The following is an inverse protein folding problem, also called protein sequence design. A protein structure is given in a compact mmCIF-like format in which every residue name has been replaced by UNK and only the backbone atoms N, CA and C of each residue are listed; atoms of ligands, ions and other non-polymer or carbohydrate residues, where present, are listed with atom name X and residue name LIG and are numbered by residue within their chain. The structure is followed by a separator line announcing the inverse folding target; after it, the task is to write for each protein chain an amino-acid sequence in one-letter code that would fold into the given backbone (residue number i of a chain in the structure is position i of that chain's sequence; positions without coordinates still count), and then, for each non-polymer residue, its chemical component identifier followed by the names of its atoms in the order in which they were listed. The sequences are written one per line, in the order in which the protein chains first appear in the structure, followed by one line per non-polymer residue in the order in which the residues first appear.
data_IF_670543624512
#
_entry.id   IF_670543624512
#
_cell.length_a   1.000
_cell.length_b   1.000
_cell.length_c   1.000
_cell.angle_alpha   90.00
_cell.angle_beta   90.00
_cell.angle_gamma   90.00
#
_symmetry.space_group_name_H-M   'P 1'
#
loop_
_entity.id
_entity.type
_entity.pdbx_description
1 polymer ?
#
# COMPACT_ATOMS: atom_id res chain seq x y z
N UNK A 1 23.31 23.06 -35.89
CA UNK A 1 22.35 22.43 -34.89
C UNK A 1 23.28 21.69 -33.91
N UNK A 2 23.34 22.13 -32.27
CA UNK A 2 23.67 21.13 -31.19
C UNK A 2 23.37 20.49 -30.69
N UNK A 3 23.96 19.21 -30.50
CA UNK A 3 23.92 17.89 -30.26
C UNK A 3 23.20 18.30 -28.69
N UNK A 4 21.99 17.67 -28.18
CA UNK A 4 21.65 17.37 -26.78
C UNK A 4 21.77 16.08 -26.14
N UNK A 5 21.91 16.14 -24.77
CA UNK A 5 22.19 15.20 -23.92
C UNK A 5 21.37 13.66 -24.37
N UNK A 6 20.29 14.37 -24.09
CA UNK A 6 19.20 13.49 -25.02
C UNK A 6 19.32 12.78 -26.82
N UNK A 7 19.90 13.34 -26.91
CA UNK A 7 20.04 12.81 -28.81
C UNK A 7 21.44 12.31 -28.52
N UNK A 8 21.57 11.90 -29.69
CA UNK A 8 23.29 11.24 -30.53
C UNK A 8 22.91 10.19 -31.65
N UNK A 9 23.45 11.22 -32.55
CA UNK A 9 23.58 10.99 -33.57
C UNK A 9 24.52 9.96 -34.70
N UNK A 10 24.25 9.39 -35.16
CA UNK A 10 24.97 8.34 -35.99
C UNK A 10 25.23 8.34 -37.34
N UNK A 11 26.43 8.06 -37.75
CA UNK A 11 26.58 7.88 -39.82
C UNK A 11 26.40 6.64 -40.06
N UNK A 12 26.96 5.48 -38.94
CA UNK A 12 26.79 4.34 -39.06
C UNK A 12 27.00 3.52 -37.52
N UNK A 13 27.16 2.17 -37.11
CA UNK A 13 26.96 1.48 -35.70
C UNK A 13 28.45 1.20 -35.56
N UNK A 14 29.02 1.74 -34.35
CA UNK A 14 30.52 1.67 -33.89
C UNK A 14 30.72 0.31 -34.03
N UNK A 15 31.79 -0.18 -34.51
CA UNK A 15 32.54 -1.20 -34.24
C UNK A 15 33.09 -1.51 -32.62
N UNK A 16 33.16 -0.47 -32.00
CA UNK A 16 33.41 -0.42 -30.27
C UNK A 16 32.49 -0.36 -29.75
N UNK A 17 32.10 -2.08 -29.58
CA UNK A 17 31.40 -2.68 -28.30
C UNK A 17 31.57 -2.28 -26.78
N UNK A 18 32.61 -1.76 -26.74
CA UNK A 18 32.98 -1.02 -25.16
C UNK A 18 32.11 0.32 -25.16
N UNK A 19 32.47 1.28 -26.19
CA UNK A 19 32.14 2.92 -26.12
C UNK A 19 30.41 2.55 -26.49
N UNK A 20 29.96 1.76 -27.10
CA UNK A 20 28.52 1.21 -27.37
C UNK A 20 28.05 1.56 -25.96
N UNK A 21 28.44 0.32 -25.01
CA UNK A 21 28.12 -0.02 -23.59
C UNK A 21 27.95 0.73 -22.84
N UNK A 22 29.18 2.01 -23.04
CA UNK A 22 29.47 3.37 -21.88
C UNK A 22 28.36 4.23 -22.35
N UNK A 23 27.83 4.70 -23.93
CA UNK A 23 26.43 4.87 -24.74
C UNK A 23 25.40 4.85 -23.86
N UNK A 24 25.40 3.48 -23.94
CA UNK A 24 23.93 2.97 -23.31
C UNK A 24 23.93 3.21 -21.84
N UNK A 25 24.77 2.75 -20.92
CA UNK A 25 24.72 3.39 -19.32
C UNK A 25 24.38 4.48 -19.66
N UNK A 26 24.82 5.89 -20.39
CA UNK A 26 25.27 7.09 -19.52
C UNK A 26 23.42 7.63 -20.34
N UNK A 27 22.50 7.36 -21.40
CA UNK A 27 21.53 7.31 -21.78
C UNK A 27 20.94 6.63 -20.76
N UNK A 28 20.73 5.63 -20.36
CA UNK A 28 19.82 5.24 -19.12
C UNK A 28 19.96 5.69 -18.22
N UNK A 29 21.20 6.26 -17.81
CA UNK A 29 20.97 7.32 -16.21
C UNK A 29 20.59 9.00 -16.25
N UNK A 30 20.29 9.14 -17.59
CA UNK A 30 20.04 10.41 -18.12
C UNK A 30 18.37 10.13 -17.63
N UNK A 31 18.06 11.28 -17.03
CA UNK A 31 16.71 11.96 -16.65
C UNK A 31 15.90 12.16 -17.94
N UNK A 32 14.94 11.32 -18.07
CA UNK A 32 13.91 10.87 -19.30
C UNK A 32 14.80 10.17 -20.50
N UNK A 33 15.76 9.48 -20.21
CA UNK A 33 16.64 8.82 -21.30
C UNK A 33 16.57 9.21 -22.39
N UNK A 34 16.86 8.73 -23.46
CA UNK A 34 17.42 9.34 -25.15
C UNK A 34 17.51 8.33 -26.14
N UNK A 35 17.97 9.04 -26.87
CA UNK A 35 17.70 8.85 -28.49
C UNK A 35 19.06 8.76 -29.15
N UNK A 36 19.56 7.12 -29.66
CA UNK A 36 20.54 7.17 -30.70
C UNK A 36 20.19 7.44 -32.04
N UNK A 37 20.22 7.99 -32.47
CA UNK A 37 19.46 8.40 -34.24
C UNK A 37 20.56 7.81 -35.50
N UNK A 38 20.20 7.07 -35.80
CA UNK A 38 21.22 6.29 -37.03
C UNK A 38 20.82 7.26 -38.44
N UNK A 39 21.68 7.06 -39.22
CA UNK A 39 21.35 8.14 -40.41
C UNK A 39 21.79 9.41 -40.53
N UNK A 40 22.35 10.08 -39.75
CA UNK A 40 22.94 11.58 -39.84
C UNK A 40 24.50 11.40 -39.41
N UNK A 41 25.32 12.13 -40.38
CA UNK A 41 26.80 13.13 -40.30
C UNK A 41 26.66 14.04 -38.77
N UNK A 42 27.69 13.49 -37.62
CA UNK A 42 27.68 14.92 -36.59
C UNK A 42 27.48 15.88 -37.10
N UNK A 43 27.17 16.61 -38.16
CA UNK A 43 26.79 17.55 -39.11
C UNK A 43 25.44 17.74 -39.61
N UNK A 44 24.91 16.84 -39.13
CA UNK A 44 22.96 16.79 -39.49
C UNK A 44 22.80 16.30 -40.64
N UNK A 45 23.99 16.09 -41.73
CA UNK A 45 23.52 15.57 -43.02
C UNK A 45 23.10 13.85 -42.89
N UNK A 46 21.67 13.89 -44.12
CA UNK A 46 21.30 12.51 -44.04
C UNK A 46 22.76 11.62 -44.94
N UNK A 47 22.55 10.33 -44.30
CA UNK A 47 23.66 9.02 -45.05
C UNK A 47 22.95 8.11 -45.52
N UNK A 48 21.88 8.13 -45.26
CA UNK A 48 20.73 6.60 -45.68
C UNK A 48 21.13 5.77 -44.88
N UNK A 49 20.17 5.29 -44.46
CA UNK A 49 19.96 3.74 -44.06
C UNK A 49 19.12 2.67 -44.67
N UNK A 50 19.58 1.45 -45.07
CA UNK A 50 18.44 0.32 -45.20
C UNK A 50 18.13 -0.64 -44.42
N UNK A 51 17.51 -1.81 -44.87
CA UNK A 51 16.53 -2.60 -43.78
C UNK A 51 17.57 -3.09 -43.34
N UNK A 52 18.88 -3.84 -43.94
CA UNK A 52 19.74 -4.80 -43.08
C UNK A 52 20.58 -4.11 -41.73
N UNK A 53 20.41 -2.75 -42.29
CA UNK A 53 21.44 -2.23 -41.47
C UNK A 53 20.57 -1.68 -40.33
N UNK A 54 19.25 -1.53 -40.65
CA UNK A 54 18.02 -1.38 -38.60
C UNK A 54 18.28 -2.75 -38.40
N UNK A 55 18.02 -3.63 -39.07
CA UNK A 55 17.74 -5.31 -38.16
C UNK A 55 19.27 -5.11 -37.72
N UNK A 56 20.08 -5.24 -38.33
CA UNK A 56 21.77 -5.70 -37.24
C UNK A 56 21.89 -4.37 -36.26
N UNK A 57 21.76 -3.55 -36.30
CA UNK A 57 22.04 -2.41 -35.51
C UNK A 57 20.80 -2.57 -34.01
N UNK A 58 19.62 -3.00 -34.37
CA UNK A 58 18.51 -3.02 -32.98
C UNK A 58 19.40 -4.41 -32.78
N UNK A 59 19.51 -5.49 -33.48
CA UNK A 59 19.98 -6.63 -32.70
C UNK A 59 21.33 -6.37 -31.71
N UNK A 60 21.89 -5.76 -32.09
CA UNK A 60 23.67 -5.31 -31.27
C UNK A 60 23.24 -4.71 -30.45
N UNK A 61 22.75 -3.88 -30.17
CA UNK A 61 22.37 -2.77 -29.22
C UNK A 61 21.38 -3.62 -28.22
N UNK A 62 20.47 -4.55 -29.00
CA UNK A 62 19.48 -5.06 -27.63
C UNK A 62 20.66 -5.81 -27.04
N UNK A 63 21.23 -7.06 -27.42
CA UNK A 63 21.89 -7.36 -26.93
C UNK A 63 22.91 -7.01 -26.04
N UNK A 64 24.19 -5.80 -26.39
CA UNK A 64 24.91 -5.14 -25.48
C UNK A 64 23.87 -4.68 -24.23
N UNK A 65 22.51 -4.08 -24.58
CA UNK A 65 21.90 -3.74 -23.31
C UNK A 65 21.68 -4.79 -22.19
N UNK A 66 21.49 -5.98 -22.89
CA UNK A 66 20.58 -7.14 -22.21
C UNK A 66 21.94 -7.81 -21.50
N UNK A 67 22.83 -7.66 -21.97
CA UNK A 67 24.02 -8.79 -21.38
C UNK A 67 25.16 -8.28 -20.69
N UNK A 68 24.96 -6.63 -21.76
CA UNK A 68 26.74 -5.61 -20.76
C UNK A 68 26.23 -4.57 -19.92
N UNK A 69 24.87 -4.78 -19.64
CA UNK A 69 25.02 -3.63 -18.71
C UNK A 69 24.06 -4.42 -17.03
N UNK A 70 23.83 -3.47 -16.29
CA UNK A 70 23.32 -4.23 -14.38
C UNK A 70 22.27 -3.00 -14.49
N UNK A 71 21.56 -2.75 -14.08
CA UNK A 71 20.25 -3.75 -14.74
C UNK A 71 20.50 -3.96 -16.03
N UNK A 72 19.91 -4.64 -16.89
CA UNK A 72 20.03 -4.67 -17.96
C UNK A 72 19.01 -3.84 -18.66
N UNK A 73 18.94 -3.73 -19.64
CA UNK A 73 18.12 -2.34 -20.39
C UNK A 73 17.43 -2.90 -21.37
N UNK A 74 15.98 -2.45 -21.54
CA UNK A 74 14.84 -2.83 -22.68
C UNK A 74 15.30 -1.66 -24.01
N UNK A 75 15.58 -1.27 -24.94
CA UNK A 75 15.74 -0.46 -26.20
C UNK A 75 14.20 -0.55 -27.04
N UNK A 76 13.68 0.42 -27.33
CA UNK A 76 12.35 0.54 -28.52
C UNK A 76 13.17 1.39 -29.47
N UNK A 77 12.33 0.48 -30.81
CA UNK A 77 12.81 1.91 -31.84
C UNK A 77 12.19 2.13 -33.12
N UNK A 78 12.33 2.72 -33.33
CA UNK A 78 11.50 2.99 -34.61
C UNK A 78 12.19 3.44 -35.89
N UNK A 79 11.62 3.42 -37.25
CA UNK A 79 12.02 3.93 -38.71
C UNK A 79 11.37 4.73 -38.88
N UNK A 80 12.27 5.98 -39.13
CA UNK A 80 11.00 7.64 -39.66
C UNK A 80 11.55 7.87 -41.01
N UNK A 81 10.77 8.66 -41.93
CA UNK A 81 11.63 9.18 -43.29
C UNK A 81 11.34 10.69 -43.11
N UNK A 82 12.28 11.08 -43.46
CA UNK A 82 12.65 12.42 -43.62
C UNK A 82 13.66 13.13 -44.94
N UNK A 83 13.48 14.26 -45.45
CA UNK A 83 13.75 14.73 -46.44
C UNK A 83 14.31 13.55 -47.42
N UNK A 84 14.04 12.29 -47.94
CA UNK A 84 14.42 11.66 -48.90
C UNK A 84 14.96 10.53 -48.52
N UNK A 85 15.03 9.97 -46.73
CA UNK A 85 16.22 9.28 -46.64
C UNK A 85 15.71 8.59 -45.23
N UNK A 86 16.05 7.66 -44.63
CA UNK A 86 15.27 6.37 -43.51
C UNK A 86 16.56 7.29 -42.79
N UNK A 87 15.87 7.45 -41.35
CA UNK A 87 16.22 7.93 -39.65
C UNK A 87 15.46 6.82 -38.94
N UNK A 88 16.75 6.36 -38.40
CA UNK A 88 16.46 4.35 -37.15
C UNK A 88 16.91 5.45 -36.50
N UNK A 89 15.36 5.82 -35.29
CA UNK A 89 15.55 6.25 -33.44
C UNK A 89 15.73 4.74 -33.07
N UNK A 90 16.76 4.99 -31.86
CA UNK A 90 16.64 3.85 -30.19
C UNK A 90 16.59 4.53 -29.53
N UNK A 91 15.75 4.55 -29.09
CA UNK A 91 15.17 4.99 -27.47
C UNK A 91 15.47 4.34 -26.25
N UNK A 92 16.14 4.74 -25.74
CA UNK A 92 16.84 4.04 -24.24
C UNK A 92 16.26 4.43 -23.97
N UNK A 93 15.44 3.76 -22.55
CA UNK A 93 14.64 4.52 -21.56
C UNK A 93 15.31 4.28 -20.26
N UNK A 94 14.93 5.59 -19.46
CA UNK A 94 15.44 6.07 -18.28
C UNK A 94 15.07 4.67 -17.28
N UNK A 95 16.47 3.91 -16.98
CA UNK A 95 16.43 3.09 -15.87
C UNK A 95 16.04 3.70 -14.67
N UNK A 96 15.10 3.19 -14.04
CA UNK A 96 14.24 3.33 -12.56
C UNK A 96 15.23 2.98 -11.27
N UNK A 97 16.06 1.58 -11.72
CA UNK A 97 17.17 1.26 -11.03
C UNK A 97 18.58 2.11 -11.42
N UNK A 98 18.96 2.60 -10.32
CA UNK A 98 20.35 3.09 -10.99
C UNK A 98 21.81 2.80 -10.02
N UNK A 99 22.75 3.17 -10.12
CA UNK A 99 23.19 3.19 -11.49
C UNK A 99 23.16 2.30 -12.48
N UNK A 100 22.54 2.45 -14.03
CA UNK A 100 23.03 1.09 -14.58
C UNK A 100 24.38 1.81 -14.63
N UNK A 101 25.56 0.48 -14.82
CA UNK A 101 26.60 0.28 -14.45
C UNK A 101 26.70 -0.82 -15.85
N UNK A 102 28.59 -0.73 -16.27
CA UNK A 102 28.71 -2.31 -16.83
C UNK A 102 28.53 -3.19 -15.97
N UNK A 103 28.09 -4.77 -16.71
CA UNK A 103 27.84 -5.70 -16.09
C UNK A 103 29.13 -6.67 -15.32
N UNK A 104 29.67 -7.02 -14.42
CA UNK A 104 29.91 -7.75 -14.36
C UNK A 104 31.43 -7.28 -13.33
N UNK A 105 31.42 -5.33 -13.29
CA UNK A 105 32.05 -4.77 -12.38
C UNK A 105 31.84 -3.45 -11.55
N UNK A 106 32.40 -2.58 -10.99
CA UNK A 106 32.30 -1.93 -10.16
C UNK A 106 31.36 -0.95 -10.31
N UNK A 107 30.07 -0.38 -9.12
CA UNK A 107 29.39 0.79 -9.39
C UNK A 107 30.08 2.34 -9.62
N UNK A 108 31.46 2.06 -9.99
CA UNK A 108 32.58 3.14 -10.62
C UNK A 108 32.62 2.91 -11.86
N UNK A 109 32.11 2.06 -12.58
CA UNK A 109 31.90 1.84 -14.22
C UNK A 109 30.47 2.27 -14.61
N UNK A 110 29.55 3.49 -14.21
CA UNK A 110 28.55 3.70 -13.99
C UNK A 110 29.08 5.17 -15.77
N UNK A 111 28.35 5.49 -15.75
CA UNK A 111 28.25 6.28 -17.48
C UNK A 111 27.23 7.29 -17.34
N UNK A 112 27.92 8.74 -17.52
CA UNK A 112 26.47 9.89 -17.75
C UNK A 112 26.65 10.97 -18.67
N UNK A 113 25.64 11.52 -19.57
CA UNK A 113 25.78 12.16 -19.89
C UNK A 113 26.06 13.75 -20.10
N UNK A 114 27.06 14.76 -20.22
CA UNK A 114 27.21 16.42 -20.34
C UNK A 114 27.55 16.81 -21.43
N UNK A 115 26.75 17.65 -21.97
CA UNK A 115 27.72 18.33 -23.18
C UNK A 115 27.30 17.78 -24.25
N UNK A 116 26.78 16.43 -24.38
CA UNK A 116 26.77 15.89 -25.38
C UNK A 116 27.74 14.42 -25.28
N UNK A 117 28.19 14.74 -24.37
CA UNK A 117 29.39 13.55 -24.14
C UNK A 117 29.39 12.56 -23.26
N UNK A 118 29.61 11.63 -23.62
CA UNK A 118 29.14 9.94 -22.65
C UNK A 118 30.79 10.35 -21.70
N UNK A 119 30.59 10.34 -20.26
CA UNK A 119 31.69 10.48 -19.83
C UNK A 119 31.23 9.06 -18.30
N UNK A 120 32.60 9.20 -17.84
CA UNK A 120 32.36 7.69 -16.62
C UNK A 120 31.78 9.01 -15.15
N UNK A 121 31.07 8.22 -14.52
CA UNK A 121 29.86 9.13 -13.49
C UNK A 121 31.46 9.16 -12.43
N UNK A 122 31.55 10.36 -11.86
CA UNK A 122 32.08 10.50 -10.28
C UNK A 122 31.66 9.84 -9.33
N UNK A 123 32.42 9.78 -8.24
CA UNK A 123 31.43 8.87 -7.11
C UNK A 123 30.26 9.89 -6.18
N UNK A 124 30.52 11.50 -6.40
CA UNK A 124 29.47 12.39 -6.18
C UNK A 124 27.64 12.02 -6.99
N UNK A 125 28.01 11.80 -8.44
CA UNK A 125 27.38 11.72 -9.19
C UNK A 125 26.71 10.11 -9.18
N UNK A 126 27.61 9.01 -8.80
CA UNK A 126 27.03 7.74 -8.53
C UNK A 126 26.35 7.77 -7.56
N UNK A 127 26.71 8.18 -6.13
CA UNK A 127 25.96 8.77 -5.13
C UNK A 127 24.52 9.48 -5.38
N UNK A 128 24.80 9.96 -5.92
CA UNK A 128 22.93 11.09 -6.71
C UNK A 128 22.53 10.16 -7.11
N UNK A 129 22.85 9.22 -8.15
CA UNK A 129 22.25 8.40 -9.58
C UNK A 129 21.38 7.14 -8.24
N UNK A 130 22.29 7.16 -7.34
CA UNK A 130 21.98 6.25 -5.76
C UNK A 130 20.94 6.48 -5.32
N UNK A 131 20.62 7.51 -5.37
CA UNK A 131 19.77 8.48 -4.24
C UNK A 131 18.12 8.46 -5.32
N UNK A 132 18.62 8.81 -6.63
CA UNK A 132 17.51 8.35 -7.43
C UNK A 132 16.90 7.09 -8.22
N UNK A 133 17.86 6.21 -7.59
CA UNK A 133 17.36 4.48 -7.61
C UNK A 133 16.45 4.36 -7.37
N UNK A 134 15.28 4.00 -7.73
CA UNK A 134 13.90 3.65 -6.54
C UNK A 134 14.24 1.98 -7.37
N UNK A 135 13.70 0.83 -6.58
CA UNK A 135 13.14 -0.15 -7.02
C UNK A 135 11.51 -0.52 -7.05
N UNK A 136 11.10 -0.84 -8.09
CA UNK A 136 9.64 -0.86 -8.24
C UNK A 136 8.44 -1.04 -7.26
N UNK A 137 7.81 -0.53 -6.33
CA UNK A 137 6.46 -0.94 -5.62
C UNK A 137 5.81 -1.92 -6.36
N UNK A 138 5.49 -2.82 -5.32
CA UNK A 138 4.50 -3.93 -6.17
C UNK A 138 3.10 -3.19 -6.47
N UNK A 139 2.90 -1.93 -5.67
CA UNK A 139 1.84 -0.98 -6.39
C UNK A 139 2.13 -0.71 -7.50
N UNK A 140 2.93 -0.28 -8.29
CA UNK A 140 3.13 0.66 -9.45
C UNK A 140 3.75 -0.70 -10.67
N UNK A 141 3.60 -1.56 -10.55
CA UNK A 141 3.22 -3.10 -11.08
C UNK A 141 2.49 -3.06 -12.57
N UNK A 142 2.50 -3.16 -13.44
CA UNK A 142 1.38 -3.75 -14.23
C UNK A 142 0.49 -4.71 -13.64
N UNK A 143 -0.91 -4.81 -13.71
CA UNK A 143 -1.59 -5.75 -13.45
C UNK A 143 -2.30 -6.37 -14.91
N UNK A 144 -2.07 -5.84 -16.01
CA UNK A 144 -2.23 -6.06 -17.08
C UNK A 144 -1.10 -6.01 -18.56
N UNK A 145 -1.76 -6.63 -19.28
CA UNK A 145 -1.03 -6.16 -20.99
C UNK A 145 -1.30 -5.22 -21.15
N UNK A 146 -0.70 -4.41 -22.44
CA UNK A 146 -0.91 -3.17 -22.76
C UNK A 146 -2.72 -3.26 -23.25
N UNK A 147 -2.79 -1.90 -22.98
CA UNK A 147 -4.99 -1.78 -23.36
C UNK A 147 -4.83 -0.80 -24.38
N UNK A 148 -5.95 -0.80 -25.05
CA UNK A 148 -6.75 0.36 -25.74
C UNK A 148 -6.89 1.34 -24.57
N UNK A 149 -6.79 2.97 -25.08
CA UNK A 149 -7.57 3.99 -24.01
C UNK A 149 -9.19 3.44 -23.74
N UNK A 150 -9.80 2.82 -24.58
CA UNK A 150 -11.14 2.33 -24.57
C UNK A 150 -11.42 1.47 -23.67
N UNK A 151 -10.70 0.06 -23.30
CA UNK A 151 -10.44 -0.81 -22.65
C UNK A 151 -9.53 -0.30 -21.43
N UNK A 152 -9.01 0.47 -20.93
CA UNK A 152 -8.46 1.00 -19.88
C UNK A 152 -9.78 1.58 -18.85
N UNK A 153 -10.35 2.49 -19.78
CA UNK A 153 -12.27 3.17 -18.87
C UNK A 153 -13.05 2.08 -18.71
N UNK A 154 -13.08 0.81 -19.57
CA UNK A 154 -14.04 -0.74 -19.10
C UNK A 154 -13.49 -1.04 -17.71
N UNK A 155 -12.20 -1.64 -17.55
CA UNK A 155 -11.33 -2.04 -16.59
C UNK A 155 -11.83 -1.39 -15.37
N UNK A 156 -12.22 -0.31 -14.98
CA UNK A 156 -11.58 0.60 -13.82
C UNK A 156 -12.81 1.14 -13.78
N UNK A 157 -13.85 1.04 -12.43
CA UNK A 157 -14.78 1.94 -12.40
C UNK A 157 -14.25 3.33 -11.34
N UNK A 158 -14.26 4.64 -11.47
CA UNK A 158 -13.59 5.39 -10.95
C UNK A 158 -14.95 6.68 -10.50
N UNK A 159 -15.90 6.53 -10.97
CA UNK A 159 -17.11 7.41 -10.26
C UNK A 159 -17.21 7.67 -8.61
N UNK A 160 -16.89 6.25 -8.12
CA UNK A 160 -17.22 6.33 -6.80
C UNK A 160 -16.21 6.99 -5.88
N UNK A 161 -14.58 6.63 -7.01
CA UNK A 161 -13.02 7.66 -6.18
C UNK A 161 -13.51 8.93 -6.02
N UNK A 162 -14.03 9.85 -7.52
CA UNK A 162 -14.35 10.61 -7.69
C UNK A 162 -15.27 11.62 -6.49
N UNK A 163 -16.97 10.54 -6.24
CA UNK A 163 -17.10 11.07 -5.57
C UNK A 163 -16.78 11.51 -3.94
N UNK A 164 -15.66 10.49 -3.45
CA UNK A 164 -15.10 10.62 -2.43
C UNK A 164 -14.15 11.80 -2.22
N UNK A 165 -13.51 11.92 -3.56
CA UNK A 165 -12.36 13.26 -3.60
C UNK A 165 -13.62 14.67 -3.56
N UNK A 166 -14.78 14.65 -3.67
CA UNK A 166 -15.89 15.54 -4.43
C UNK A 166 -15.25 16.19 -5.17
N UNK A 167 -14.61 15.63 -6.31
CA UNK A 167 -14.39 15.91 -8.27
C UNK A 167 -15.74 15.86 -8.89
N UNK A 168 -15.54 16.67 -9.85
CA UNK A 168 -16.41 16.77 -10.73
C UNK A 168 -15.76 15.41 -11.80
N UNK A 169 -17.10 14.52 -12.31
CA UNK A 169 -17.27 13.50 -13.07
C UNK A 169 -16.16 14.10 -14.53
N UNK A 170 -14.69 13.90 -14.78
CA UNK A 170 -14.13 14.48 -16.27
C UNK A 170 -15.32 14.14 -17.77
N UNK A 171 -15.32 15.12 -18.47
CA UNK A 171 -16.55 14.97 -19.61
C UNK A 171 -16.32 14.15 -20.98
N UNK A 172 -14.85 14.47 -20.97
CA UNK A 172 -14.07 13.74 -22.25
C UNK A 172 -13.26 12.45 -21.59
N UNK A 173 -13.02 10.97 -22.42
CA UNK A 173 -12.39 9.96 -22.43
C UNK A 173 -10.37 10.33 -21.81
N UNK A 174 -10.37 11.38 -22.69
CA UNK A 174 -8.79 11.71 -22.68
C UNK A 174 -8.81 12.40 -21.40
N UNK A 175 -9.76 13.67 -20.63
CA UNK A 175 -9.31 13.86 -19.51
C UNK A 175 -10.12 12.58 -18.26
N UNK A 176 -10.51 12.29 -18.43
CA UNK A 176 -10.49 10.94 -17.61
C UNK A 176 -9.44 10.10 -17.40
N UNK A 177 -8.25 9.99 -18.71
CA UNK A 177 -7.44 8.71 -18.80
C UNK A 177 -6.40 9.33 -17.70
N UNK A 178 -6.31 11.00 -18.15
CA UNK A 178 -5.32 12.12 -17.58
C UNK A 178 -5.20 12.30 -16.43
N UNK A 179 -6.16 11.88 -15.71
CA UNK A 179 -7.00 12.24 -14.66
C UNK A 179 -6.98 11.04 -13.72
N UNK A 180 -6.69 9.62 -13.78
CA UNK A 180 -6.72 8.04 -13.68
C UNK A 180 -4.67 8.09 -13.81
N UNK A 181 -4.40 8.41 -14.87
CA UNK A 181 -2.75 8.22 -14.58
C UNK A 181 -2.20 9.13 -13.59
N UNK A 182 -2.67 10.47 -13.29
CA UNK A 182 -2.37 11.48 -11.75
C UNK A 182 -2.41 11.03 -10.74
N UNK A 183 -3.84 10.41 -10.81
CA UNK A 183 -4.12 9.08 -9.40
C UNK A 183 -2.83 8.10 -8.96
N UNK A 184 -2.52 7.59 -10.24
CA UNK A 184 -1.08 6.39 -10.88
C UNK A 184 -2.00 5.25 -10.83
N UNK A 185 -3.57 5.16 -11.21
CA UNK A 185 -4.54 4.03 -11.23
C UNK A 185 -3.93 3.51 -12.44
N UNK A 186 -3.21 4.30 -14.11
CA UNK A 186 -2.62 3.71 -14.86
C UNK A 186 -1.42 4.30 -15.48
N UNK A 187 -0.98 3.74 -16.48
CA UNK A 187 0.70 4.31 -16.97
C UNK A 187 0.02 4.39 -18.06
N UNK A 188 -0.01 5.55 -19.31
CA UNK A 188 -0.40 5.49 -20.39
C UNK A 188 1.10 5.30 -21.43
N UNK A 189 1.38 5.45 -22.60
CA UNK A 189 1.97 5.08 -23.47
C UNK A 189 2.21 6.15 -24.77
N UNK A 190 3.21 6.86 -24.60
CA UNK A 190 2.64 7.67 -26.34
C UNK A 190 2.52 7.61 -27.38
N UNK A 191 2.85 6.13 -27.66
CA UNK A 191 2.39 5.33 -28.88
C UNK A 191 0.65 5.19 -28.72
N UNK A 192 -0.11 5.47 -28.00
CA UNK A 192 -1.32 5.07 -27.49
C UNK A 192 -1.81 4.05 -26.18
N UNK A 193 -2.64 3.74 -26.09
CA UNK A 193 -3.35 2.65 -24.74
C UNK A 193 -2.08 3.36 -23.35
N UNK A 194 -2.50 1.15 -22.65
CA UNK A 194 -1.62 2.32 -21.45
C UNK A 194 -1.75 0.89 -20.89
N UNK A 195 -1.19 0.81 -19.14
CA UNK A 195 -1.35 -0.39 -18.43
C UNK A 195 -2.21 0.08 -17.18
N UNK A 196 -3.16 -0.80 -16.36
CA UNK A 196 -3.77 -0.26 -15.38
C UNK A 196 -2.44 -0.86 -14.79
N UNK A 197 -2.26 -0.29 -13.43
CA UNK A 197 -1.38 -0.60 -12.15
C UNK A 197 -2.25 -1.70 -11.39
N UNK A 198 -1.46 -2.08 -10.73
CA UNK A 198 -1.75 -2.82 -9.28
C UNK A 198 -2.07 -1.99 -8.00
N UNK A 199 -2.50 -0.90 -7.88
CA UNK A 199 -2.74 0.36 -7.42
C UNK A 199 -4.48 0.23 -7.91
N UNK A 200 -4.45 0.44 -9.30
CA UNK A 200 -5.62 0.65 -10.09
C UNK A 200 -6.49 -0.47 -10.17
N UNK A 201 -5.88 -1.71 -10.34
CA UNK A 201 -6.96 -2.80 -9.95
C UNK A 201 -7.35 -3.07 -8.53
N UNK A 202 -6.70 -2.74 -7.91
CA UNK A 202 -6.66 -3.15 -6.01
C UNK A 202 -8.22 -1.92 -5.42
N UNK A 203 -7.80 -0.91 -6.09
CA UNK A 203 -8.88 0.18 -5.75
C UNK A 203 -10.12 0.40 -6.40
N UNK A 204 -9.91 0.11 -8.00
CA UNK A 204 -10.69 0.36 -8.84
C UNK A 204 -11.02 -0.38 -9.33
N UNK A 205 -10.81 -1.72 -10.11
CA UNK A 205 -11.64 -2.54 -10.61
C UNK A 205 -12.68 -3.03 -10.29
N UNK A 206 -13.40 -3.06 -11.83
CA UNK A 206 -14.79 -3.25 -12.07
C UNK A 206 -15.03 -4.84 -11.93
N UNK A 207 -14.10 -5.61 -11.95
CA UNK A 207 -13.99 -6.88 -11.83
C UNK A 207 -12.38 -7.36 -11.60
N UNK A 208 -12.30 -8.05 -10.11
CA UNK A 208 -10.93 -8.54 -10.20
C UNK A 208 -10.45 -9.42 -10.59
N UNK A 209 -11.20 -10.56 -10.93
CA UNK A 209 -11.44 -11.48 -11.76
C UNK A 209 -10.72 -11.61 -13.32
N UNK A 210 -10.52 -10.29 -13.90
CA UNK A 210 -10.37 -9.67 -14.78
C UNK A 210 -8.51 -9.65 -14.97
N UNK A 211 -8.01 -9.67 -14.07
CA UNK A 211 -7.02 -9.46 -13.23
C UNK A 211 -6.05 -11.25 -12.49
N UNK A 212 -4.90 -11.05 -13.53
CA UNK A 212 -4.97 -12.77 -12.88
C UNK A 212 -4.31 -13.04 -11.58
N UNK A 213 -3.35 -11.72 -11.52
CA UNK A 213 -2.70 -11.84 -10.02
C UNK A 213 -3.60 -11.31 -8.51
N UNK A 214 -4.51 -10.37 -9.52
CA UNK A 214 -5.01 -9.83 -8.26
C UNK A 214 -6.69 -10.28 -7.85
N UNK A 215 -7.27 -11.26 -8.64
CA UNK A 215 -7.97 -11.93 -8.39
C UNK A 215 -8.23 -12.77 -7.14
N UNK A 216 -7.19 -13.25 -6.55
CA UNK A 216 -6.90 -14.15 -5.17
C UNK A 216 -7.17 -13.12 -4.20
N UNK A 217 -6.58 -12.01 -4.28
CA UNK A 217 -6.36 -10.88 -3.33
C UNK A 217 -8.26 -10.59 -2.36
N UNK A 218 -8.74 -10.49 -3.13
CA UNK A 218 -10.46 -10.42 -3.01
C UNK A 218 -10.41 -11.03 -1.60
N UNK A 219 -11.36 -9.97 -0.72
CA UNK A 219 -11.96 -10.19 0.60
C UNK A 219 -12.72 -11.32 0.61
N UNK A 220 -12.64 -11.81 1.60
CA UNK A 220 -13.54 -12.94 1.90
C UNK A 220 -14.26 -13.05 2.95
N UNK A 221 -15.78 -12.91 3.43
CA UNK A 221 -16.63 -12.84 4.49
C UNK A 221 -17.21 -13.96 4.61
N UNK A 222 -17.12 -14.63 5.60
CA UNK A 222 -17.46 -15.92 6.10
C UNK A 222 -18.40 -15.66 7.80
N UNK A 223 -19.51 -15.94 7.20
CA UNK A 223 -20.09 -16.59 8.93
C UNK A 223 -20.27 -17.75 9.48
N UNK A 224 -19.62 -18.65 10.53
CA UNK A 224 -20.37 -19.54 10.83
C UNK A 224 -21.21 -19.63 11.82
N UNK A 225 -22.20 -20.13 11.92
CA UNK A 225 -23.07 -20.90 12.91
C UNK A 225 -22.60 -21.05 14.50
N UNK A 226 -22.44 -20.62 15.48
CA UNK A 226 -21.73 -21.11 16.73
C UNK A 226 -20.63 -19.55 17.03
N UNK A 227 -19.84 -20.93 17.34
CA UNK A 227 -18.24 -20.04 18.08
C UNK A 227 -17.04 -20.78 17.55
N UNK A 228 -17.15 -21.54 16.63
CA UNK A 228 -16.12 -22.13 16.15
C UNK A 228 -16.01 -22.51 14.69
N UNK A 229 -15.53 -23.13 13.86
CA UNK A 229 -15.18 -23.28 12.36
C UNK A 229 -16.26 -24.53 12.08
N UNK A 230 -16.74 -25.41 12.88
CA UNK A 230 -17.25 -26.84 12.79
C UNK A 230 -18.74 -26.32 12.62
N UNK A 231 -19.27 -25.35 12.98
CA UNK A 231 -20.83 -24.71 12.75
C UNK A 231 -21.09 -24.75 11.10
N UNK A 232 -22.03 -24.87 10.83
CA UNK A 232 -22.69 -24.80 9.59
C UNK A 232 -22.50 -23.59 8.84
N UNK A 233 -22.08 -23.13 7.87
CA UNK A 233 -21.95 -21.86 7.34
C UNK A 233 -22.86 -21.26 6.78
N UNK A 234 -23.27 -20.25 7.54
CA UNK A 234 -24.68 -19.53 7.53
C UNK A 234 -24.47 -18.77 6.10
N UNK A 235 -23.24 -17.75 5.85
CA UNK A 235 -22.88 -17.09 4.44
C UNK A 235 -21.39 -17.29 4.21
N UNK A 236 -20.87 -17.57 2.98
CA UNK A 236 -20.17 -16.74 2.51
C UNK A 236 -20.09 -16.01 0.92
N UNK A 237 -18.89 -14.85 1.02
CA UNK A 237 -19.20 -14.16 -0.21
C UNK A 237 -17.68 -14.11 -0.46
N UNK A 238 -17.46 -13.83 -1.65
CA UNK A 238 -15.87 -13.23 -1.87
C UNK A 238 -16.15 -12.00 -2.65
N UNK A 239 -15.54 -10.50 -2.23
CA UNK A 239 -14.98 -9.66 -3.02
C UNK A 239 -14.81 -9.68 -4.71
N UNK A 240 -15.54 -9.09 -5.28
CA UNK A 240 -15.42 -8.97 -6.91
C UNK A 240 -14.81 -7.41 -7.75
N UNK A 241 -14.82 -5.98 -7.01
CA UNK A 241 -14.25 -5.51 -7.16
C UNK A 241 -13.16 -4.82 -6.78
N UNK A 242 -12.68 -3.53 -7.12
CA UNK A 242 -11.49 -2.77 -6.92
C UNK A 242 -11.96 -2.22 -4.42
N UNK A 243 -11.44 -2.67 -3.99
CA UNK A 243 -11.83 -2.10 -2.55
C UNK A 243 -12.25 -0.97 -2.58
N UNK A 244 -11.75 0.09 -2.86
CA UNK A 244 -12.00 1.75 -2.68
C UNK A 244 -13.18 1.75 -3.01
N UNK A 245 -13.77 1.02 -4.29
CA UNK A 245 -15.27 1.25 -4.84
C UNK A 245 -15.93 0.46 -3.81
N UNK A 246 -16.13 -0.47 -3.07
CA UNK A 246 -16.54 -1.28 -2.50
C UNK A 246 -16.43 -1.42 -1.07
N UNK A 247 -15.39 -0.64 -0.37
CA UNK A 247 -15.44 -0.75 1.20
C UNK A 247 -16.83 0.11 1.76
N UNK A 248 -17.41 0.61 1.41
CA UNK A 248 -18.77 1.02 2.02
C UNK A 248 -19.99 -0.14 2.04
N UNK A 249 -19.84 -0.61 0.96
CA UNK A 249 -20.60 -1.83 0.69
C UNK A 249 -20.21 -2.78 1.47
N UNK A 250 -19.08 -3.14 1.26
CA UNK A 250 -18.35 -4.12 2.31
C UNK A 250 -18.71 -4.58 3.83
N UNK A 251 -18.31 -2.94 4.76
CA UNK A 251 -19.14 -2.49 5.67
C UNK A 251 -19.99 -2.30 6.05
N UNK A 252 -20.92 -1.80 5.42
CA UNK A 252 -22.27 -2.59 5.80
C UNK A 252 -22.75 -3.88 5.70
N UNK A 253 -22.10 -4.37 4.59
CA UNK A 253 -22.57 -5.85 4.53
C UNK A 253 -21.95 -6.62 5.40
N UNK A 254 -20.95 -6.38 6.65
CA UNK A 254 -20.52 -7.51 7.47
C UNK A 254 -21.49 -6.56 8.70
N UNK A 255 -21.72 -5.51 8.74
CA UNK A 255 -22.41 -4.94 10.13
C UNK A 255 -23.96 -5.70 9.75
N UNK A 256 -24.33 -5.39 8.60
CA UNK A 256 -25.62 -6.52 8.87
C UNK A 256 -25.21 -7.98 8.83
N UNK A 257 -24.43 -8.70 8.68
CA UNK A 257 -24.28 -10.05 9.39
C UNK A 257 -23.64 -10.06 11.17
N UNK A 258 -23.54 -9.00 11.91
CA UNK A 258 -23.66 -9.49 12.96
C UNK A 258 -24.79 -9.46 13.97
N UNK A 259 -24.67 -10.07 15.31
CA UNK A 259 -25.60 -9.86 16.45
C UNK A 259 -26.34 -8.60 16.03
N UNK A 260 -27.59 -8.65 15.94
CA UNK A 260 -28.43 -7.40 15.95
C UNK A 260 -29.61 -7.41 17.33
N UNK A 261 -29.96 -6.45 17.99
CA UNK A 261 -31.00 -6.23 19.23
C UNK A 261 -32.06 -5.12 18.11
N UNK A 262 -33.18 -5.55 18.35
CA UNK A 262 -34.18 -4.10 18.24
C UNK A 262 -34.25 -3.36 19.37
N UNK A 263 -33.95 -2.21 18.74
CA UNK A 263 -34.24 -0.92 19.58
C UNK A 263 -35.07 -0.15 18.96
N UNK A 264 -36.20 0.52 19.87
CA UNK A 264 -36.65 1.47 19.37
C UNK A 264 -36.01 3.11 19.52
N UNK A 265 -36.04 3.39 18.50
CA UNK A 265 -35.53 4.76 17.85
C UNK A 265 -36.47 5.51 17.72
N UNK A 266 -36.83 7.10 17.91
CA UNK A 266 -37.89 7.74 17.52
C UNK A 266 -39.02 7.38 17.18
N UNK A 267 -39.62 6.37 17.57
CA UNK A 267 -41.12 5.95 17.81
C UNK A 267 -40.56 4.35 16.50
N UNK A 268 -39.46 4.48 15.95
CA UNK A 268 -39.45 3.29 14.85
C UNK A 268 -38.66 1.88 15.51
N UNK A 269 -38.94 0.60 15.24
CA UNK A 269 -37.71 0.09 15.14
C UNK A 269 -36.64 -0.40 14.17
N UNK A 270 -35.40 -0.02 15.23
CA UNK A 270 -34.07 -0.21 13.89
C UNK A 270 -33.16 -1.20 14.93
N UNK A 271 -32.91 -2.26 13.45
CA UNK A 271 -31.94 -3.11 14.26
C UNK A 271 -30.19 -2.50 14.73
N UNK A 272 -30.16 -2.78 16.12
CA UNK A 272 -28.45 -1.89 16.37
C UNK A 272 -27.95 -3.24 16.44
N UNK A 273 -26.22 -3.43 16.26
CA UNK A 273 -25.26 -4.08 16.28
C UNK A 273 -24.63 -3.14 17.66
N UNK A 274 -23.94 -4.01 18.57
CA UNK A 274 -23.64 -3.72 19.62
C UNK A 274 -21.71 -3.60 19.15
N UNK A 275 -21.35 -3.72 17.92
CA UNK A 275 -19.73 -3.76 17.40
C UNK A 275 -19.94 -2.09 16.89
N UNK A 276 -18.94 -1.01 17.16
CA UNK A 276 -19.15 0.19 16.92
C UNK A 276 -18.44 0.43 15.13
N UNK A 277 -19.43 0.32 14.57
CA UNK A 277 -19.20 0.72 13.28
C UNK A 277 -17.71 1.45 13.34
N UNK A 278 -17.02 2.48 13.68
CA UNK A 278 -15.85 3.32 13.32
C UNK A 278 -15.12 2.32 13.82
N UNK A 279 -14.87 0.97 14.86
CA UNK A 279 -13.75 0.11 14.77
C UNK A 279 -13.74 -0.41 14.19
N UNK A 280 -14.49 -0.98 13.23
CA UNK A 280 -15.09 -2.15 12.27
C UNK A 280 -14.16 -1.40 10.85
N UNK A 281 -15.14 -0.08 10.79
CA UNK A 281 -14.00 0.69 9.52
C UNK A 281 -12.92 0.37 9.63
N UNK A 282 -11.93 0.93 10.67
CA UNK A 282 -10.55 1.07 10.73
C UNK A 282 -9.79 -0.10 10.82
N UNK A 283 -10.26 -1.13 11.43
CA UNK A 283 -10.00 -2.22 11.32
C UNK A 283 -9.73 -3.00 10.29
N UNK A 284 -11.19 -3.28 9.22
CA UNK A 284 -11.09 -3.68 7.82
C UNK A 284 -10.19 -2.97 6.76
N UNK A 285 -10.51 -1.00 6.93
CA UNK A 285 -9.76 -0.67 5.93
C UNK A 285 -7.92 -0.86 6.34
N UNK A 286 -7.60 -1.16 7.49
CA UNK A 286 -6.45 -1.46 8.04
C UNK A 286 -6.21 -3.13 6.85
N UNK A 287 -7.02 -3.99 7.35
CA UNK A 287 -6.67 -5.00 6.61
C UNK A 287 -6.70 -5.14 4.94
N UNK A 288 -6.75 -4.18 4.50
CA UNK A 288 -6.90 -3.92 2.81
C UNK A 288 -5.65 -3.02 2.83
N UNK A 289 -5.59 -2.48 3.76
CA UNK A 289 -4.11 -1.68 3.29
C UNK A 289 -2.57 -2.21 3.85
N UNK A 290 -2.68 -3.02 4.64
CA UNK A 290 -1.37 -3.58 5.14
C UNK A 290 -1.21 -5.27 5.02
N UNK A 291 -2.25 -5.52 3.99
CA UNK A 291 -1.96 -7.34 3.81
C UNK A 291 -0.33 -7.40 2.93
N UNK A 292 0.02 -8.18 2.99
CA UNK A 292 1.45 -8.45 2.31
C UNK A 292 0.62 -9.00 1.04
N UNK A 293 1.17 -8.40 -0.52
CA UNK A 293 0.62 -8.61 -1.54
C UNK A 293 1.20 -9.46 -1.88
N UNK A 294 2.53 -9.69 -1.86
CA UNK A 294 3.26 -10.70 -1.97
C UNK A 294 2.96 -12.49 -2.12
N UNK A 295 2.15 -12.60 -1.43
CA UNK A 295 1.80 -13.86 -0.81
C UNK A 295 0.34 -14.13 -1.56
N UNK A 296 0.64 -15.19 -2.04
CA UNK A 296 -0.47 -15.62 -3.56
C UNK A 296 -1.11 -16.89 -2.66
N UNK A 297 -2.16 -16.96 -3.43
CA UNK A 297 -3.64 -17.73 -2.77
C UNK A 297 -4.38 -17.81 -1.33
N UNK A 298 -3.89 -16.41 -1.04
CA UNK A 298 -4.28 -15.48 0.15
C UNK A 298 -5.08 -14.31 0.35
N UNK A 299 -6.03 -13.45 0.72
CA UNK A 299 -6.33 -12.56 0.85
C UNK A 299 -6.95 -12.27 2.31
N UNK A 300 -7.32 -11.36 2.08
CA UNK A 300 -7.88 -10.63 3.75
C UNK A 300 -9.34 -11.58 4.05
N UNK A 301 -9.24 -11.78 5.29
CA UNK A 301 -10.55 -13.04 5.76
C UNK A 301 -11.54 -12.24 6.95
N UNK A 302 -12.64 -11.71 6.68
CA UNK A 302 -13.21 -11.69 7.68
C UNK A 302 -14.41 -12.58 8.24
N UNK A 303 -14.35 -13.53 9.02
CA UNK A 303 -14.82 -14.12 9.73
C UNK A 303 -15.67 -13.76 11.04
N UNK A 304 -17.06 -13.92 11.16
CA UNK A 304 -18.22 -13.43 11.76
C UNK A 304 -18.55 -14.68 12.57
N UNK A 305 -18.33 -15.03 13.93
CA UNK A 305 -19.16 -16.01 14.71
C UNK A 305 -19.85 -15.24 15.76
N UNK A 306 -20.70 -16.05 16.28
CA UNK A 306 -22.01 -15.42 17.47
C UNK A 306 -21.13 -14.86 18.90
N UNK A 307 -20.21 -14.86 18.71
CA UNK A 307 -19.45 -14.13 20.12
C UNK A 307 -18.43 -13.25 19.84
N UNK A 308 -18.09 -13.08 18.38
CA UNK A 308 -16.93 -12.64 17.65
C UNK A 308 -16.94 -12.17 16.22
N UNK A 309 -15.81 -11.37 16.24
CA UNK A 309 -15.36 -10.64 14.72
C UNK A 309 -13.80 -11.08 14.21
N UNK A 310 -13.40 -11.77 13.41
CA UNK A 310 -11.84 -12.16 13.42
C UNK A 310 -11.74 -11.69 11.99
N UNK A 311 -10.73 -10.52 11.80
CA UNK A 311 -10.06 -9.90 10.25
C UNK A 311 -8.79 -10.68 10.51
N UNK A 312 -8.42 -11.37 9.50
CA UNK A 312 -7.07 -11.81 9.12
C UNK A 312 -6.64 -11.02 7.84
N UNK A 313 -5.17 -11.30 7.98
CA UNK A 313 -4.36 -10.80 6.74
C UNK A 313 -3.31 -12.03 6.31
N UNK A 314 -3.12 -12.06 5.36
CA UNK A 314 -1.27 -13.04 4.48
C UNK A 314 -0.42 -11.74 4.96
N UNK A 315 0.74 -12.48 5.83
CA UNK A 315 1.77 -11.76 5.90
C UNK A 315 2.03 -11.35 7.48
N UNK A 316 3.61 -11.15 8.22
CA UNK A 316 3.38 -11.35 9.76
C UNK A 316 3.78 -9.42 9.60
N UNK A 317 3.31 -9.14 11.11
CA UNK A 317 3.84 -8.05 11.80
C UNK A 317 4.81 -7.22 11.14
N UNK A 318 5.01 -5.99 10.49
CA UNK A 318 6.33 -5.70 10.24
C UNK A 318 7.51 -5.17 11.65
N UNK A 319 8.50 -5.47 11.26
CA UNK A 319 9.83 -5.89 12.41
C UNK A 319 9.68 -4.57 12.95
N UNK A 320 9.70 -3.06 12.40
CA UNK A 320 9.77 -2.05 13.19
C UNK A 320 8.45 -1.84 14.67
N UNK A 321 7.51 -2.64 14.35
CA UNK A 321 6.37 -3.09 15.26
C UNK A 321 5.98 -3.75 16.31
N UNK A 322 5.75 -3.50 17.44
CA UNK A 322 5.37 -4.91 18.35
C UNK A 322 3.90 -4.45 18.87
N UNK A 323 2.96 -6.32 19.04
CA UNK A 323 2.08 -6.27 19.43
C UNK A 323 1.61 -5.42 20.57
N UNK A 324 2.68 -5.07 21.61
CA UNK A 324 2.61 -4.15 23.06
C UNK A 324 1.78 -2.76 22.62
N UNK A 325 2.56 -2.44 20.85
CA UNK A 325 3.01 -0.98 20.79
C UNK A 325 2.04 -0.56 19.21
N UNK A 326 0.84 -1.11 19.24
CA UNK A 326 0.42 -1.24 17.71
C UNK A 326 -0.79 0.22 17.89
N UNK A 327 -1.31 0.38 19.16
CA UNK A 327 -2.36 1.87 18.78
C UNK A 327 -1.52 2.58 19.25
N UNK A 328 -1.59 3.76 18.55
CA UNK A 328 -0.90 4.91 18.97
C UNK A 328 0.23 4.57 18.43
N UNK A 329 0.97 3.58 17.61
CA UNK A 329 2.31 3.74 16.98
C UNK A 329 2.58 4.80 16.09
N UNK A 330 3.78 5.03 15.70
CA UNK A 330 4.18 5.95 14.12
C UNK A 330 3.91 4.68 13.21
N UNK A 331 2.86 5.55 12.11
CA UNK A 331 1.94 4.93 11.21
C UNK A 331 3.42 4.73 10.09
N UNK A 332 2.88 3.41 9.45
CA UNK A 332 3.97 2.68 8.89
C UNK A 332 3.31 1.57 8.17
N UNK A 333 3.41 1.64 6.67
CA UNK A 333 2.22 1.08 5.39
C UNK A 333 3.55 -0.19 4.52
N UNK A 334 3.24 -1.14 4.23
CA UNK A 334 3.84 -1.98 3.60
C UNK A 334 3.43 -1.52 2.15
N UNK A 335 2.20 -0.56 1.53
CA UNK A 335 1.63 -0.80 0.66
C UNK A 335 1.43 1.20 1.07
N UNK A 336 2.05 1.71 0.66
CA UNK A 336 2.45 3.49 0.89
C UNK A 336 1.52 3.89 -0.37
N UNK A 337 1.01 3.87 -1.29
CA UNK A 337 0.32 4.25 -2.50
C UNK A 337 -1.13 4.19 -2.52
N UNK A 338 -1.50 2.74 -1.84
CA UNK A 338 -2.71 2.42 -1.36
C UNK A 338 -2.99 3.14 0.19
N UNK A 339 -2.23 3.10 0.83
CA UNK A 339 -2.53 3.94 2.01
C UNK A 339 -3.04 5.44 2.08
N UNK A 340 -1.89 5.84 1.03
CA UNK A 340 -2.26 7.59 0.63
C UNK A 340 -3.34 7.62 -0.27
N UNK A 341 -4.06 6.84 -1.05
CA UNK A 341 -5.08 6.75 -1.79
C UNK A 341 -6.42 6.15 -1.18
N UNK A 342 -6.25 5.96 0.15
CA UNK A 342 -7.30 5.16 0.55
C UNK A 342 -7.60 6.37 1.69
N UNK A 343 -6.59 7.16 2.30
CA UNK A 343 -6.69 8.74 3.13
C UNK A 343 -7.66 9.52 2.46
N UNK A 344 -6.80 9.49 1.06
CA UNK A 344 -7.54 10.87 0.06
C UNK A 344 -9.14 10.42 0.26
N UNK A 345 -9.47 9.43 0.21
CA UNK A 345 -10.61 8.98 -0.31
C UNK A 345 -11.29 8.60 0.68
N UNK A 346 -11.02 8.69 1.57
CA UNK A 346 -11.66 8.98 2.84
C UNK A 346 -12.31 7.59 3.71
N UNK A 347 -11.65 6.72 3.21
CA UNK A 347 -12.00 5.41 3.52
C UNK A 347 -10.84 4.89 5.27
N UNK A 348 -10.08 5.87 5.28
CA UNK A 348 -9.79 5.49 6.45
C UNK A 348 -9.05 6.70 6.91
N UNK A 349 -8.82 6.89 8.65
CA UNK A 349 -8.28 8.17 9.06
C UNK A 349 -6.61 8.59 8.47
N UNK A 350 -6.46 9.98 8.54
CA UNK A 350 -5.15 10.05 8.86
C UNK A 350 -3.94 10.08 10.40
N UNK A 351 -2.42 9.57 9.82
CA UNK A 351 -1.77 9.66 10.40
C UNK A 351 -1.98 8.92 11.71
N UNK A 352 -2.19 7.53 11.93
CA UNK A 352 -1.90 6.54 12.99
C UNK A 352 -3.22 6.39 13.88
N UNK A 353 -4.06 7.53 13.64
CA UNK A 353 -5.11 7.57 14.34
C UNK A 353 -6.47 6.75 14.77
N UNK A 354 -6.46 6.06 13.46
CA UNK A 354 -7.27 5.00 13.03
C UNK A 354 -7.15 3.59 14.50
N UNK A 355 -6.20 2.89 15.11
CA UNK A 355 -6.79 2.10 15.85
C UNK A 355 -6.63 2.86 17.12
N UNK A 356 -6.43 3.68 17.64
CA UNK A 356 -6.83 4.69 18.37
C UNK A 356 -8.14 4.68 18.46
N UNK A 357 -8.75 5.34 17.72
CA UNK A 357 -10.22 5.56 17.52
C UNK A 357 -11.13 4.38 17.31
N UNK A 358 -10.60 3.15 16.97
CA UNK A 358 -11.28 1.46 17.01
C UNK A 358 -10.97 1.28 18.29
N UNK A 359 -10.08 1.25 19.36
CA UNK A 359 -9.97 1.33 20.69
C UNK A 359 -10.89 2.20 21.44
N UNK A 360 -11.05 3.34 21.26
CA UNK A 360 -11.18 3.64 21.85
C UNK A 360 -13.51 3.86 22.02
N UNK A 361 -13.85 3.47 20.88
CA UNK A 361 -15.32 3.18 20.27
C UNK A 361 -15.43 2.02 20.97
N UNK A 362 -14.27 1.12 21.27
CA UNK A 362 -14.34 -0.72 21.63
C UNK A 362 -14.75 -0.05 23.22
N UNK A 363 -14.13 0.53 23.98
CA UNK A 363 -13.70 0.90 25.54
C UNK A 363 -15.64 1.45 26.09
N UNK A 364 -15.84 2.59 24.67
CA UNK A 364 -17.08 3.57 24.80
C UNK A 364 -18.61 2.58 24.97
N UNK A 365 -18.55 1.06 23.88
CA UNK A 365 -19.41 0.63 23.86
C UNK A 365 -19.37 -0.46 24.90
N UNK A 366 -18.21 -0.49 25.78
CA UNK A 366 -18.04 -1.83 26.70
C UNK A 366 -17.87 -2.82 26.31
N UNK A 367 -17.14 -3.03 25.37
CA UNK A 367 -16.27 -4.57 24.52
C UNK A 367 -15.20 -5.13 25.33
N UNK A 368 -14.94 -6.06 24.94
CA UNK A 368 -13.88 -6.15 25.37
C UNK A 368 -12.59 -5.84 24.48
N UNK A 369 -11.33 -5.85 24.58
CA UNK A 369 -10.06 -5.46 24.47
C UNK A 369 -10.29 -5.51 22.80
N UNK A 370 -9.27 -4.81 21.92
CA UNK A 370 -9.26 -5.53 20.77
C UNK A 370 -8.34 -6.50 21.14
N UNK A 371 -8.17 -7.92 20.56
CA UNK A 371 -7.18 -8.96 20.52
C UNK A 371 -6.15 -8.70 19.36
N UNK A 372 -4.92 -8.69 19.16
CA UNK A 372 -3.95 -8.85 18.43
C UNK A 372 -3.05 -9.70 17.99
N UNK A 373 -3.46 -10.19 17.01
CA UNK A 373 -2.26 -11.91 16.88
C UNK A 373 -1.16 -12.12 15.63
N UNK A 374 -0.39 -11.79 16.25
CA UNK A 374 0.58 -12.44 14.98
C UNK A 374 1.16 -13.54 14.87
N UNK A 375 1.09 -14.30 13.54
CA UNK A 375 1.69 -15.65 13.20
C UNK A 375 2.95 -15.29 12.14
N UNK A 376 3.33 -16.62 11.94
CA UNK A 376 4.75 -16.13 11.06
C UNK A 376 4.52 -15.87 9.60
N UNK A 377 3.09 -16.14 9.28
CA UNK A 377 2.37 -15.74 7.66
C UNK A 377 1.15 -14.87 8.03
N UNK A 378 0.70 -14.59 9.08
CA UNK A 378 -0.50 -14.11 9.10
C UNK A 378 -0.47 -13.26 10.33
N UNK A 379 -1.29 -12.16 10.10
CA UNK A 379 -2.03 -11.43 11.22
C UNK A 379 -3.82 -11.13 11.67
N UNK A 380 -3.94 -11.27 12.73
CA UNK A 380 -5.36 -11.75 13.19
C UNK A 380 -5.51 -10.06 14.03
N UNK A 381 -6.94 -9.79 13.57
CA UNK A 381 -7.36 -8.93 14.69
C UNK A 381 -8.72 -9.46 15.15
N UNK A 382 -8.99 -9.41 16.21
CA UNK A 382 -10.16 -10.25 17.05
C UNK A 382 -11.37 -8.70 17.59
N UNK A 383 -12.32 -8.27 17.37
CA UNK A 383 -13.42 -7.92 18.12
C UNK A 383 -14.00 -8.94 18.89
N UNK A 384 -14.05 -8.91 20.23
CA UNK A 384 -14.85 -9.58 20.98
C UNK A 384 -16.62 -8.85 20.92
N UNK A 385 -17.66 -9.81 20.83
CA UNK A 385 -18.86 -9.28 21.71
C UNK A 385 -19.04 -8.67 22.84
N UNK A 386 -20.15 -8.50 23.55
CA UNK A 386 -20.30 -7.60 24.33
C UNK A 386 -20.17 -8.65 26.25
N UNK A 387 -19.09 -8.27 27.06
CA UNK A 387 -19.02 -9.49 28.16
C UNK A 387 -18.76 -8.30 29.26
N UNK A 388 -19.51 -9.01 30.24
CA UNK A 388 -19.29 -8.00 31.39
C UNK A 388 -17.73 -8.18 32.19
N UNK A 389 -17.54 -7.67 32.83
CA UNK A 389 -16.04 -8.09 33.77
C UNK A 389 -16.01 -8.95 34.12
N UNK A 390 -17.27 -9.58 34.83
CA UNK A 390 -17.21 -10.88 35.62
C UNK A 390 -16.75 -12.22 34.51
N UNK A 391 -17.31 -11.73 33.40
CA UNK A 391 -17.50 -12.86 32.71
C UNK A 391 -16.49 -12.49 31.54
N UNK A 392 -15.44 -11.73 31.30
CA UNK A 392 -13.97 -11.44 31.16
C UNK A 392 -12.91 -12.97 31.70
N UNK A 393 -12.17 -13.24 31.00
CA UNK A 393 -11.04 -13.57 31.06
C UNK A 393 -10.08 -13.03 31.80
N UNK A 394 -9.32 -13.55 32.85
CA UNK A 394 -8.15 -12.81 33.69
C UNK A 394 -7.01 -11.95 32.84
N UNK A 395 -6.96 -12.57 31.67
CA UNK A 395 -6.19 -12.23 30.41
C UNK A 395 -6.77 -11.05 29.73
N UNK A 396 -8.12 -11.06 29.47
CA UNK A 396 -8.57 -9.96 28.97
C UNK A 396 -8.80 -8.99 29.74
N UNK A 397 -8.52 -9.33 31.32
CA UNK A 397 -9.25 -7.73 31.93
C UNK A 397 -7.85 -7.21 31.95
N UNK A 398 -7.10 -7.78 32.05
CA UNK A 398 -5.26 -7.23 32.03
C UNK A 398 -4.83 -6.61 30.61
N UNK A 399 -5.61 -7.18 29.33
CA UNK A 399 -4.89 -6.47 27.96
C UNK A 399 -6.10 -5.66 28.08
N UNK A 400 -7.10 -5.44 29.16
CA UNK A 400 -8.14 -4.32 28.53
C UNK A 400 -7.09 -3.20 29.46
N UNK A 401 -7.03 -3.31 30.69
CA UNK A 401 -6.03 -2.44 31.52
C UNK A 401 -5.05 -2.29 31.09
N UNK A 402 -4.28 -2.50 30.18
CA UNK A 402 -3.25 -2.17 29.30
C UNK A 402 -3.68 -1.51 28.55
N UNK A 403 -4.41 -1.82 27.52
CA UNK A 403 -5.46 -0.83 26.41
C UNK A 403 -5.74 0.54 26.74
N UNK A 404 -6.63 0.47 28.14
CA UNK A 404 -6.89 1.87 28.40
C UNK A 404 -6.29 2.73 28.73
N UNK A 405 -4.84 2.41 29.66
CA UNK A 405 -3.88 3.45 30.12
C UNK A 405 -2.93 3.40 28.80
N UNK A 406 -3.19 2.78 27.51
CA UNK A 406 -2.27 3.58 26.37
C UNK A 406 -3.40 4.60 25.46
N UNK A 407 -4.84 4.21 25.76
CA UNK A 407 -5.73 5.01 24.76
C UNK A 407 -5.51 6.43 25.73
N UNK A 408 -5.67 6.36 27.09
CA UNK A 408 -5.38 7.48 27.94
C UNK A 408 -4.02 8.30 27.60
N UNK A 409 -3.20 7.58 27.71
CA UNK A 409 -1.63 8.11 27.39
C UNK A 409 -1.93 8.92 25.89
N UNK A 410 -2.10 8.16 24.99
CA UNK A 410 -2.11 9.26 23.52
C UNK A 410 -3.30 10.23 23.65
N UNK A 411 -4.31 10.03 24.51
CA UNK A 411 -4.74 12.01 24.55
C UNK A 411 -4.35 12.05 25.60
N UNK A 412 -3.25 12.77 26.08
CA UNK A 412 -1.96 13.56 27.21
C UNK A 412 -3.35 13.06 28.31
N UNK A 413 -3.94 11.97 28.62
CA UNK A 413 -3.90 11.67 30.54
C UNK A 413 -3.47 10.44 30.39
N UNK A 414 -3.82 10.56 32.21
CA UNK A 414 -3.47 9.02 32.77
C UNK A 414 -4.48 8.47 33.34
N UNK A 415 -4.39 6.72 33.27
CA UNK A 415 -5.20 6.31 33.45
C UNK A 415 -5.17 6.07 35.53
N UNK A 416 -6.28 6.30 35.82
CA UNK A 416 -6.76 6.31 37.22
C UNK A 416 -7.54 4.66 37.37
N UNK A 417 -7.89 4.35 38.95
CA UNK A 417 -8.63 3.57 39.39
C UNK A 417 -10.17 4.07 38.93
N UNK A 418 -10.62 5.27 39.15
CA UNK A 418 -11.44 5.82 38.78
C UNK A 418 -11.91 5.98 37.09
N UNK A 419 -10.98 5.85 36.10
CA UNK A 419 -10.91 6.04 34.85
C UNK A 419 -11.47 4.48 33.80
N UNK A 420 -10.49 3.49 34.64
CA UNK A 420 -10.95 2.38 34.75
C UNK A 420 -12.21 1.67 34.75
N UNK A 421 -12.48 1.65 36.24
CA UNK A 421 -13.68 1.66 36.51
C UNK A 421 -14.64 1.72 35.84
N UNK A 422 -14.66 2.87 35.31
CA UNK A 422 -15.98 3.51 34.28
C UNK A 422 -16.10 2.76 32.90
N UNK A 423 -14.39 2.47 32.38
CA UNK A 423 -14.31 1.51 31.21
C UNK A 423 -14.61 0.41 31.48
N UNK A 424 -14.89 -0.26 32.73
CA UNK A 424 -15.10 -1.48 32.50
C UNK A 424 -16.85 -1.63 33.03
N UNK A 425 -17.46 -0.35 33.12
CA UNK A 425 -18.89 0.01 33.75
C UNK A 425 -18.92 -1.06 34.90
N UNK A 426 -18.00 -0.50 36.00
CA UNK A 426 -18.53 -0.81 37.94
C UNK A 426 -18.51 -0.12 38.49
N UNK A 427 -19.45 -0.62 39.47
CA UNK A 427 -19.85 0.47 40.51
C UNK A 427 -18.42 0.87 41.96
N UNK A 428 -18.48 2.09 42.41
CA UNK A 428 -17.76 2.35 43.12
C UNK A 428 -17.63 1.61 44.02
N UNK A 429 -19.05 0.57 45.09
CA UNK A 429 -18.37 -0.42 45.43
C UNK A 429 -17.25 -1.31 45.26
N UNK A 430 -17.17 -1.60 43.99
CA UNK A 430 -16.01 -2.62 43.21
C UNK A 430 -14.67 -2.21 43.27
N UNK A 431 -14.54 -0.98 43.96
CA UNK A 431 -13.18 -0.27 43.96
C UNK A 431 -12.28 -0.88 44.15
N UNK A 432 -12.13 -2.02 45.33
CA UNK A 432 -11.12 -3.04 45.88
C UNK A 432 -10.49 -4.01 44.25
N UNK A 433 -11.60 -3.98 43.60
CA UNK A 433 -10.99 -5.43 42.71
C UNK A 433 -10.72 -4.94 41.21
N UNK A 434 -10.95 -3.28 41.27
CA UNK A 434 -10.14 -2.63 40.13
C UNK A 434 -8.81 -2.05 40.77
N UNK A 435 -8.15 -1.74 41.92
CA UNK A 435 -7.29 -1.72 42.54
C UNK A 435 -6.17 -3.15 42.51
N UNK A 436 -6.81 -3.92 42.84
CA UNK A 436 -6.22 -5.81 42.36
C UNK A 436 -5.56 -5.89 41.08
N UNK A 437 -6.47 -5.45 40.14
CA UNK A 437 -6.06 -5.68 38.33
C UNK A 437 -5.06 -4.67 38.29
N UNK A 438 -5.34 -3.36 38.54
CA UNK A 438 -3.75 -2.58 38.20
C UNK A 438 -2.97 -3.19 38.62
N UNK A 439 -2.83 -3.50 40.53
CA UNK A 439 -1.73 -4.16 41.10
C UNK A 439 -0.85 -5.36 40.13
N UNK A 440 -1.88 -6.35 39.70
CA UNK A 440 -1.66 -7.36 38.32
C UNK A 440 -0.75 -7.11 37.62
N UNK A 441 -1.66 -5.59 36.93
CA UNK A 441 -0.84 -5.01 35.21
C UNK A 441 0.56 -4.65 35.69
N UNK A 442 0.86 -4.10 36.86
CA UNK A 442 1.95 -3.70 37.31
C UNK A 442 3.37 -4.75 37.14
N UNK A 443 2.31 -5.43 38.43
CA UNK A 443 3.38 -6.81 38.34
C UNK A 443 3.63 -7.57 37.14
N UNK A 444 3.11 -7.42 36.30
CA UNK A 444 3.26 -8.00 34.63
C UNK A 444 3.95 -6.98 33.89
N UNK A 445 4.43 -5.89 34.35
CA UNK A 445 5.10 -4.79 33.32
C UNK A 445 4.33 -4.31 32.41
N UNK A 446 2.85 -4.38 32.13
CA UNK A 446 1.97 -3.60 31.56
C UNK A 446 1.78 -2.66 31.73
N UNK A 447 1.89 -1.70 32.82
CA UNK A 447 1.65 -0.40 33.25
C UNK A 447 2.85 -0.07 34.12
N UNK A 448 3.06 1.36 34.36
CA UNK A 448 3.63 1.70 35.50
C UNK A 448 3.26 2.47 36.46
N UNK A 449 3.61 3.37 37.37
CA UNK A 449 3.56 4.49 37.78
C UNK A 449 3.46 5.77 37.41
N UNK A 450 2.92 6.85 36.78
CA UNK A 450 3.27 7.92 35.98
C UNK A 450 3.97 9.36 36.96
N UNK A 451 3.71 9.08 38.23
CA UNK A 451 4.67 9.65 39.16
C UNK A 451 5.55 8.38 39.92
N UNK A 452 6.64 7.98 39.81
CA UNK A 452 7.29 6.89 41.20
C UNK A 452 7.35 7.75 42.12
N UNK A 453 7.89 8.97 42.60
CA UNK A 453 7.35 9.67 44.42
C UNK A 453 6.30 9.97 44.60
N UNK A 454 5.37 9.59 43.22
CA UNK A 454 4.14 9.77 44.75
C UNK A 454 3.51 8.83 45.54
N UNK A 455 3.64 8.71 46.66
CA UNK A 455 3.40 7.53 48.09
C UNK A 455 1.81 7.93 48.18
N UNK A 456 0.95 8.44 47.91
CA UNK A 456 -0.82 8.44 47.84
C UNK A 456 -0.93 7.46 47.00
N UNK A 457 -1.39 6.34 47.41
CA UNK A 457 -2.47 4.83 46.69
C UNK A 457 -3.66 5.55 46.57
N UNK A 458 -3.89 7.27 46.76
CA UNK A 458 -5.62 6.83 46.20
C UNK A 458 -5.37 8.07 45.43
N UNK A 459 -4.86 9.25 44.94
CA UNK A 459 -4.33 9.59 43.31
C UNK A 459 -3.26 9.02 42.99
N UNK A 460 -3.16 7.61 42.63
CA UNK A 460 -1.88 6.59 41.75
C UNK A 460 -2.64 6.96 40.36
N UNK A 461 -1.74 7.13 39.75
CA UNK A 461 -2.20 7.49 38.32
C UNK A 461 -1.18 6.68 37.33
N UNK A 462 -1.53 6.14 36.46
CA UNK A 462 -1.00 4.87 35.80
C UNK A 462 -0.85 4.91 34.22
N UNK A 463 0.56 5.00 33.73
CA UNK A 463 0.85 5.18 31.89
C UNK A 463 1.18 3.82 31.64
N UNK A 464 1.41 3.26 30.42
CA UNK A 464 1.51 2.13 29.51
C UNK A 464 3.28 2.26 30.42
N UNK A 465 3.59 0.54 30.39
CA UNK A 465 5.16 0.79 30.47
C UNK A 465 6.53 1.31 29.83
N UNK A 466 5.64 1.53 28.62
CA UNK A 466 6.59 2.66 27.70
C UNK A 466 6.66 4.09 27.65
N UNK A 467 5.74 4.24 28.35
CA UNK A 467 5.75 5.78 28.50
C UNK A 467 6.87 6.73 29.03
#
# INVERSE_FOLDING_TARGET
MHELNELDWKAALSPDKKRLREHLSAMANLPGGGYLVYGLSAKGELTGINEEFVEATVNQLTNIGREGLSPPLVLDHCVAEHGGGRLLYIYIQESSVKPVQIRGQSLEEAFIRSGATTRRASRQEIGTLMLNSRTPKWEELHATLLQTDEHLLQLLEVEPILEMLNRPVPQSPGEMLLWMESERLIETVAAGGGYVTNLGGMAAARKLADFSDLSRKAVRVIRYAGTDKTGALNYQKEGRKGYAIRFQKLLESVMDLLPQAEVVRQGLRVKQTTYPEIALREILANALIHQDFNVTGAGPLVEIYDDRIEISNPGSLLPSKSLNRLIGTQPESRNEHLARAFRRYRICEELGSGLLKAGQAVESSGLPPIKFEAGVNSFKVTLQGPRTFAKMSPKERLEACYQHAVLKHCSNQVMTNTSLRERMKMPEKQRSMISVLIQEATEMELIKAADPENKSKKFAEYVPFWA
#
